data_IF_860694650682
#
_entry.id   IF_860694650682
#
_cell.length_a   1.000
_cell.length_b   1.000
_cell.length_c   1.000
_cell.angle_alpha   90.00
_cell.angle_beta   90.00
_cell.angle_gamma   90.00
#
_symmetry.space_group_name_H-M   'P 1'
#
loop_
_entity.id
_entity.type
_entity.pdbx_description
1 polymer ?
#
# COMPACT_ATOMS: atom_id res chain seq x y z
N UNK A 1 0.58 -13.52 -11.45
CA UNK A 1 -0.21 -12.09 -11.70
C UNK A 1 0.96 -11.01 -12.07
N UNK A 2 0.81 -9.76 -13.07
CA UNK A 2 1.73 -8.68 -13.18
C UNK A 2 1.39 -7.65 -11.74
N UNK A 3 2.54 -7.03 -11.58
CA UNK A 3 2.62 -6.16 -10.70
C UNK A 3 1.81 -4.96 -11.40
N UNK A 4 0.61 -4.11 -11.16
CA UNK A 4 0.16 -2.61 -11.37
C UNK A 4 0.40 -1.42 -10.67
N UNK A 5 1.24 0.03 -11.13
CA UNK A 5 1.43 0.93 -10.46
C UNK A 5 0.17 1.44 -9.76
N UNK A 6 0.56 2.47 -8.93
CA UNK A 6 -0.70 3.16 -7.93
C UNK A 6 -1.53 3.87 -8.83
N UNK A 7 -1.54 4.15 -9.70
CA UNK A 7 -1.96 5.60 -10.76
C UNK A 7 -2.91 4.44 -11.69
N UNK A 8 -2.65 2.98 -11.89
CA UNK A 8 -3.14 2.19 -13.12
C UNK A 8 -4.51 1.32 -11.61
N UNK A 9 -4.22 1.50 -10.62
CA UNK A 9 -5.25 0.48 -9.50
C UNK A 9 -6.36 1.39 -9.18
N UNK A 10 -5.66 2.65 -8.93
CA UNK A 10 -6.73 4.06 -8.38
C UNK A 10 -6.93 5.08 -8.94
N UNK A 11 -7.78 5.45 -9.38
CA UNK A 11 -8.65 6.54 -10.06
C UNK A 11 -8.08 7.94 -9.44
N UNK A 12 -7.55 8.09 -8.36
CA UNK A 12 -7.17 8.95 -7.24
C UNK A 12 -5.52 8.11 -6.41
N UNK A 13 -4.98 9.44 -6.58
CA UNK A 13 -3.56 8.88 -5.78
C UNK A 13 -4.12 8.88 -4.41
N UNK A 14 -4.63 10.28 -4.08
CA UNK A 14 -4.99 9.98 -2.55
C UNK A 14 -5.83 8.80 -1.83
N UNK A 15 -6.61 8.29 -2.58
CA UNK A 15 -7.17 6.77 -2.16
C UNK A 15 -6.22 5.99 -1.84
N UNK A 16 -5.09 5.84 -2.33
CA UNK A 16 -4.02 4.74 -2.09
C UNK A 16 -3.39 5.66 -0.79
N UNK A 17 -3.30 6.70 -0.87
CA UNK A 17 -2.25 7.14 0.30
C UNK A 17 -3.22 7.17 1.97
N UNK A 18 -4.68 7.41 1.41
CA UNK A 18 -5.41 6.67 2.39
C UNK A 18 -5.35 6.06 3.21
N UNK A 19 -5.80 4.66 2.30
CA UNK A 19 -5.39 3.21 2.40
C UNK A 19 -3.91 3.07 2.93
N UNK A 20 -3.12 3.16 2.84
CA UNK A 20 -2.14 3.08 3.25
C UNK A 20 -1.79 3.56 4.79
N UNK A 21 -2.06 4.92 4.53
CA UNK A 21 -2.12 5.47 6.05
C UNK A 21 -3.07 4.63 6.98
N UNK A 22 -4.18 4.47 6.83
CA UNK A 22 -5.27 3.62 7.60
C UNK A 22 -4.63 1.90 7.58
N UNK A 23 -4.06 1.34 6.70
CA UNK A 23 -2.97 0.53 7.17
C UNK A 23 -1.91 0.78 8.11
N UNK A 24 -1.11 1.65 8.56
CA UNK A 24 -0.03 2.19 8.90
C UNK A 24 -0.70 1.85 10.47
N UNK A 25 -1.64 2.59 10.62
CA UNK A 25 -2.84 2.59 12.22
C UNK A 25 -2.97 1.18 12.37
N UNK A 26 -3.18 0.21 11.50
CA UNK A 26 -4.22 -0.72 11.86
C UNK A 26 -2.59 -2.19 11.87
N UNK A 27 -1.44 -1.65 11.49
CA UNK A 27 -0.64 -2.80 11.83
C UNK A 27 -0.46 -2.99 13.14
N UNK A 28 0.11 -4.11 13.68
CA UNK A 28 0.52 -4.53 14.90
C UNK A 28 1.26 -5.46 14.87
N UNK A 29 1.86 -6.26 13.87
CA UNK A 29 2.94 -7.49 14.00
C UNK A 29 4.21 -6.86 13.00
N UNK A 30 5.00 -7.31 13.79
CA UNK A 30 6.30 -6.78 13.08
C UNK A 30 6.69 -6.92 11.72
N UNK A 31 6.08 -8.09 10.86
CA UNK A 31 5.39 -7.92 9.50
C UNK A 31 5.14 -6.81 8.26
N UNK A 32 3.89 -6.58 9.41
CA UNK A 32 3.44 -5.79 8.53
C UNK A 32 3.30 -4.53 9.18
N UNK A 33 3.93 -3.92 10.12
CA UNK A 33 4.75 -2.66 10.23
C UNK A 33 6.29 -2.71 9.09
N UNK A 34 6.70 -3.68 9.22
CA UNK A 34 7.90 -3.51 8.10
C UNK A 34 7.35 -3.56 6.58
N UNK A 35 6.20 -4.27 6.73
CA UNK A 35 5.40 -3.96 5.01
C UNK A 35 4.83 -2.15 5.04
N UNK A 36 4.25 -1.93 6.07
CA UNK A 36 3.58 -0.65 5.33
C UNK A 36 4.24 0.64 5.32
N UNK A 37 5.85 0.47 6.38
CA UNK A 37 7.22 1.20 6.15
C UNK A 37 7.82 0.66 4.68
N UNK A 38 8.04 0.05 4.05
CA UNK A 38 8.52 -0.74 2.83
C UNK A 38 7.75 0.31 2.08
N UNK A 39 6.50 -0.02 2.31
CA UNK A 39 5.29 0.08 0.97
C UNK A 39 5.66 1.83 0.84
N UNK A 40 5.46 2.19 2.63
CA UNK A 40 5.43 3.61 1.96
C UNK A 40 6.62 4.90 1.77
N UNK A 41 8.00 3.92 2.19
CA UNK A 41 9.38 4.25 1.41
C UNK A 41 9.40 4.60 0.05
N UNK A 42 8.98 3.53 -0.33
CA UNK A 42 8.81 3.06 -2.21
C UNK A 42 7.71 4.16 -2.53
N UNK A 43 6.02 4.74 -1.74
CA UNK A 43 5.76 5.34 -1.97
C UNK A 43 5.81 6.97 -2.16
N UNK A 44 7.11 7.26 -0.94
CA UNK A 44 7.84 8.63 -1.03
C UNK A 44 8.77 8.37 -2.27
N UNK A 45 9.32 7.40 -3.07
CA UNK A 45 10.41 7.60 -3.76
C UNK A 45 9.79 7.56 -5.39
N UNK A 46 8.95 7.12 -5.36
CA UNK A 46 7.88 6.92 -6.86
C UNK A 46 6.88 7.31 -6.86
N UNK A 47 6.01 8.29 -6.05
CA UNK A 47 5.14 8.56 -6.31
C UNK A 47 3.85 7.67 -6.75
N UNK A 48 2.63 8.16 -7.85
CA UNK A 48 2.03 7.17 -8.70
C UNK A 48 2.43 6.35 -8.89
N UNK A 49 3.56 5.97 -9.49
CA UNK A 49 3.97 4.89 -10.24
C UNK A 49 4.84 4.05 -8.99
N UNK A 50 4.25 3.86 -7.88
CA UNK A 50 4.75 2.83 -7.48
C UNK A 50 4.01 1.17 -7.97
N UNK A 51 4.78 0.36 -7.86
CA UNK A 51 4.21 -0.68 -8.20
C UNK A 51 3.85 -1.77 -7.20
N UNK A 52 2.66 -2.31 -7.37
CA UNK A 52 1.84 -3.19 -6.83
C UNK A 52 1.65 -4.51 -7.33
N UNK A 53 2.11 -5.64 -6.35
CA UNK A 53 1.53 -6.62 -6.60
C UNK A 53 0.25 -7.15 -6.03
N UNK A 54 -1.26 -8.01 -6.93
CA UNK A 54 -2.35 -8.45 -6.55
C UNK A 54 -2.53 -8.99 -4.93
N UNK A 55 -1.30 -9.59 -4.34
CA UNK A 55 -1.28 -10.34 -3.25
C UNK A 55 -0.65 -8.86 -2.00
N UNK A 56 0.11 -7.59 -2.34
CA UNK A 56 -0.07 -6.61 -1.48
C UNK A 56 -0.53 -6.06 -1.73
N UNK A 57 -1.57 -5.60 -2.74
CA UNK A 57 -3.07 -4.90 -2.90
C UNK A 57 -3.61 -5.54 -1.52
N UNK A 58 -4.01 -7.19 -1.68
CA UNK A 58 -5.38 -7.74 -1.09
C UNK A 58 -4.88 -7.51 0.50
N UNK A 59 -3.41 -7.77 0.62
CA UNK A 59 -2.89 -7.65 2.27
C UNK A 59 -3.01 -6.23 2.83
N UNK A 60 -2.75 -5.02 2.12
CA UNK A 60 -2.89 -3.71 2.25
C UNK A 60 -4.21 -3.27 2.95
N UNK A 61 -4.83 -4.00 1.78
CA UNK A 61 -6.80 -3.74 2.22
C UNK A 61 -6.88 -4.92 3.33
N UNK A 62 -6.88 -6.02 3.73
CA UNK A 62 -6.79 -6.07 4.59
C UNK A 62 -6.28 -5.93 6.36
N UNK A 63 -5.15 -5.11 5.63
CA UNK A 63 -4.46 -4.48 7.40
C UNK A 63 -5.43 -3.17 7.53
N UNK A 64 -6.01 -2.21 6.50
CA UNK A 64 -6.15 -0.77 6.75
C UNK A 64 -7.80 -1.22 7.43
N UNK A 65 -8.49 -2.98 7.25
CA UNK A 65 -9.96 -2.52 7.87
C UNK A 65 -9.49 -3.48 9.08
N UNK A 66 -8.60 -3.91 9.37
CA UNK A 66 -8.22 -4.65 10.99
C UNK A 66 -8.32 -3.86 12.24
#
# INVERSE_FOLDING_TARGET
MATQSVIEIYDRVEEFQALLAAAELHASGAWELEFTENLRANFKRYGAHTNLSPAQQSKLERIAKA
#
